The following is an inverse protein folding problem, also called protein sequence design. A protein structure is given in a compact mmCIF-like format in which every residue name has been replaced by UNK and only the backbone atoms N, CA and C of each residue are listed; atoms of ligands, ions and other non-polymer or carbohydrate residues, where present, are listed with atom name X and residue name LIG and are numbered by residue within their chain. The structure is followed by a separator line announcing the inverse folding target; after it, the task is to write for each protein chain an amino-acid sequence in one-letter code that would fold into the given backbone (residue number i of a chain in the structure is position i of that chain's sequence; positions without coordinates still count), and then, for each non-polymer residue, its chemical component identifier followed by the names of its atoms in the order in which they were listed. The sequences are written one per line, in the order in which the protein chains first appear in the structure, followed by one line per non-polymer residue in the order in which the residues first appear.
data_IF_793646110669
#
_entry.id   IF_793646110669
#
_cell.length_a   1.000
_cell.length_b   1.000
_cell.length_c   1.000
_cell.angle_alpha   90.00
_cell.angle_beta   90.00
_cell.angle_gamma   90.00
#
_symmetry.space_group_name_H-M   'P 1'
#
loop_
_entity.id
_entity.type
_entity.pdbx_description
1 polymer ?
2 non-polymer ?
3 water ?
#
# COMPACT_ATOMS: atom_id res chain seq x y z
N UNK A 18 -18.81 10.76 -26.39
CA UNK A 18 -18.40 11.65 -25.26
C UNK A 18 -16.99 11.35 -24.70
N UNK A 19 -16.59 12.09 -23.67
CA UNK A 19 -15.36 11.86 -22.92
C UNK A 19 -15.71 11.44 -21.51
N UNK A 20 -14.87 10.57 -20.96
CA UNK A 20 -15.01 10.04 -19.61
C UNK A 20 -13.96 10.67 -18.71
N UNK A 21 -14.40 11.21 -17.59
CA UNK A 21 -13.49 11.86 -16.66
C UNK A 21 -12.90 10.82 -15.74
N UNK A 22 -11.58 10.74 -15.73
CA UNK A 22 -10.90 9.77 -14.90
C UNK A 22 -10.69 10.28 -13.50
N UNK A 23 -10.62 9.35 -12.55
CA UNK A 23 -10.30 9.68 -11.17
C UNK A 23 -8.99 10.45 -11.14
N UNK A 24 -8.95 11.52 -10.36
CA UNK A 24 -7.71 12.21 -10.07
C UNK A 24 -6.98 11.35 -9.02
N UNK A 25 -5.83 10.78 -9.40
CA UNK A 25 -5.05 9.93 -8.47
C UNK A 25 -4.58 10.69 -7.21
N UNK A 26 -4.44 12.01 -7.32
CA UNK A 26 -4.16 12.86 -6.17
C UNK A 26 -5.13 12.63 -5.03
N UNK A 27 -6.33 12.22 -5.33
CA UNK A 27 -7.32 12.04 -4.29
C UNK A 27 -7.32 10.63 -3.73
N UNK A 28 -6.49 9.75 -4.27
CA UNK A 28 -6.35 8.41 -3.71
C UNK A 28 -5.20 8.45 -2.67
N UNK A 29 -5.48 8.10 -1.40
CA UNK A 29 -4.39 8.15 -0.41
C UNK A 29 -3.17 7.34 -0.82
N UNK A 30 -1.99 7.91 -0.71
CA UNK A 30 -0.80 7.14 -0.99
C UNK A 30 -0.56 6.00 -0.01
N UNK A 31 -0.93 6.22 1.23
CA UNK A 31 -0.75 5.24 2.30
C UNK A 31 -2.04 5.08 3.08
N UNK A 32 -2.44 3.82 3.31
CA UNK A 32 -3.49 3.48 4.30
C UNK A 32 -3.08 2.22 5.01
N UNK A 33 -2.52 2.41 6.19
CA UNK A 33 -2.07 1.33 6.98
C UNK A 33 -2.61 1.38 8.38
N UNK A 34 -2.56 0.25 9.06
CA UNK A 34 -3.05 0.20 10.45
C UNK A 34 -1.90 0.66 11.36
N UNK A 35 -2.15 0.61 12.66
CA UNK A 35 -1.24 1.09 13.69
C UNK A 35 -0.95 0.02 14.73
N UNK A 36 0.19 0.15 15.40
CA UNK A 36 0.60 -0.69 16.53
C UNK A 36 0.45 -2.15 16.35
N UNK A 37 1.28 -2.67 15.48
CA UNK A 37 1.30 -4.06 15.38
C UNK A 37 1.97 -4.42 14.09
N UNK A 38 1.85 -5.69 13.78
CA UNK A 38 2.48 -6.29 12.60
C UNK A 38 1.36 -6.75 11.73
N UNK A 39 1.44 -6.49 10.42
CA UNK A 39 0.39 -6.86 9.53
C UNK A 39 0.91 -6.94 8.11
N UNK A 40 0.19 -7.71 7.32
CA UNK A 40 0.46 -7.80 5.88
C UNK A 40 0.23 -6.44 5.19
N UNK A 41 1.04 -6.19 4.16
CA UNK A 41 0.81 -5.12 3.29
C UNK A 41 1.10 -5.51 1.84
N UNK A 42 0.53 -4.72 0.96
CA UNK A 42 0.82 -4.76 -0.48
C UNK A 42 1.12 -3.36 -1.00
N UNK A 43 1.93 -3.38 -2.05
CA UNK A 43 2.26 -2.23 -2.88
C UNK A 43 1.55 -2.38 -4.21
N UNK A 44 0.74 -1.37 -4.55
CA UNK A 44 -0.20 -1.49 -5.64
C UNK A 44 0.09 -0.36 -6.59
N UNK A 45 0.13 -0.64 -7.89
CA UNK A 45 0.10 0.42 -8.90
C UNK A 45 -1.32 0.68 -9.36
N UNK A 46 -1.78 1.92 -9.15
CA UNK A 46 -3.13 2.34 -9.59
C UNK A 46 -2.98 3.17 -10.85
N UNK A 47 -3.81 2.83 -11.82
CA UNK A 47 -3.94 3.44 -13.15
C UNK A 47 -5.27 4.16 -13.23
N UNK A 48 -5.22 5.40 -13.71
CA UNK A 48 -6.39 6.30 -13.68
C UNK A 48 -7.75 5.84 -14.24
N UNK A 49 -7.88 5.04 -15.30
CA UNK A 49 -6.87 4.74 -16.30
C UNK A 49 -7.61 5.00 -17.60
N UNK A 58 -1.73 9.55 -14.36
CA UNK A 58 -2.40 8.35 -14.85
C UNK A 58 -2.04 7.06 -14.11
N UNK A 59 -0.85 7.00 -13.47
CA UNK A 59 -0.61 5.95 -12.44
C UNK A 59 0.32 6.36 -11.26
N UNK A 60 0.17 5.67 -10.13
CA UNK A 60 1.02 5.92 -8.99
C UNK A 60 1.04 4.65 -8.12
N UNK A 61 1.97 4.57 -7.20
CA UNK A 61 2.08 3.42 -6.26
C UNK A 61 1.56 3.84 -4.93
N UNK A 62 0.77 2.94 -4.37
CA UNK A 62 0.15 3.13 -3.06
C UNK A 62 0.45 1.92 -2.14
N UNK A 63 0.44 2.18 -0.84
CA UNK A 63 0.71 1.22 0.22
C UNK A 63 -0.56 0.97 0.97
N UNK A 64 -0.88 -0.29 1.10
CA UNK A 64 -2.09 -0.69 1.80
C UNK A 64 -1.76 -1.85 2.71
N UNK A 65 -2.06 -1.72 4.00
CA UNK A 65 -1.73 -2.74 4.98
C UNK A 65 -2.71 -2.73 6.15
N UNK A 66 -3.24 -3.90 6.48
CA UNK A 66 -4.36 -4.04 7.45
C UNK A 66 -4.27 -5.29 8.26
N UNK A 67 -4.50 -5.12 9.56
CA UNK A 67 -4.49 -6.20 10.48
C UNK A 67 -5.52 -7.25 10.20
N UNK A 68 -6.63 -6.87 9.60
CA UNK A 68 -7.72 -7.85 9.37
C UNK A 68 -7.43 -8.88 8.28
N UNK A 69 -6.49 -8.55 7.41
CA UNK A 69 -6.17 -9.42 6.27
C UNK A 69 -5.45 -10.69 6.66
N UNK A 70 -6.09 -11.82 6.41
CA UNK A 70 -5.45 -13.12 6.53
C UNK A 70 -4.40 -13.36 5.47
N UNK A 71 -4.68 -12.90 4.23
CA UNK A 71 -3.78 -13.06 3.10
C UNK A 71 -3.52 -11.74 2.42
N UNK A 72 -2.36 -11.62 1.76
CA UNK A 72 -2.12 -10.46 0.91
C UNK A 72 -3.23 -10.29 -0.12
N UNK A 73 -3.67 -11.41 -0.70
CA UNK A 73 -4.70 -11.35 -1.68
C UNK A 73 -6.00 -10.69 -1.17
N UNK A 74 -6.28 -10.82 0.12
CA UNK A 74 -7.48 -10.20 0.72
C UNK A 74 -7.37 -8.70 0.65
N UNK A 75 -6.15 -8.18 0.83
CA UNK A 75 -5.96 -6.75 0.78
C UNK A 75 -6.12 -6.28 -0.65
N UNK A 76 -5.42 -6.95 -1.55
CA UNK A 76 -5.50 -6.59 -2.97
C UNK A 76 -6.92 -6.67 -3.54
N UNK A 77 -7.66 -7.70 -3.16
CA UNK A 77 -9.04 -7.84 -3.63
C UNK A 77 -9.90 -6.67 -3.16
N UNK A 78 -9.77 -6.31 -1.90
CA UNK A 78 -10.53 -5.18 -1.34
C UNK A 78 -10.14 -3.90 -2.05
N UNK A 79 -8.83 -3.66 -2.17
CA UNK A 79 -8.40 -2.40 -2.73
C UNK A 79 -8.74 -2.28 -4.19
N UNK A 80 -8.48 -3.32 -4.94
CA UNK A 80 -8.69 -3.25 -6.37
C UNK A 80 -10.19 -3.19 -6.67
N UNK A 81 -11.03 -3.73 -5.78
CA UNK A 81 -12.49 -3.61 -5.93
C UNK A 81 -12.93 -2.15 -5.78
N UNK A 82 -12.47 -1.53 -4.70
CA UNK A 82 -12.67 -0.11 -4.46
C UNK A 82 -12.18 0.74 -5.64
N UNK A 83 -11.00 0.45 -6.16
CA UNK A 83 -10.47 1.23 -7.27
C UNK A 83 -11.35 1.08 -8.50
N UNK A 84 -11.78 -0.16 -8.74
CA UNK A 84 -12.58 -0.47 -9.92
C UNK A 84 -13.90 0.29 -9.85
N UNK A 85 -14.46 0.48 -8.66
CA UNK A 85 -15.68 1.29 -8.47
C UNK A 85 -15.48 2.72 -8.98
N UNK A 86 -14.24 3.21 -8.89
CA UNK A 86 -13.88 4.58 -9.33
C UNK A 86 -13.30 4.63 -10.72
N UNK A 87 -13.43 3.54 -11.45
CA UNK A 87 -12.87 3.47 -12.77
C UNK A 87 -11.37 3.34 -12.91
N UNK A 88 -10.70 2.93 -11.84
CA UNK A 88 -9.28 2.71 -11.91
C UNK A 88 -8.99 1.23 -12.05
N UNK A 89 -7.83 0.94 -12.63
CA UNK A 89 -7.35 -0.42 -12.73
C UNK A 89 -6.11 -0.48 -11.85
N UNK A 90 -5.80 -1.68 -11.36
CA UNK A 90 -4.70 -1.92 -10.41
C UNK A 90 -3.78 -3.01 -10.90
N UNK A 91 -2.52 -2.96 -10.44
CA UNK A 91 -1.56 -4.07 -10.52
C UNK A 91 -0.97 -4.23 -9.14
N UNK A 92 -0.83 -5.42 -8.62
CA UNK A 92 -0.06 -5.61 -7.38
C UNK A 92 1.44 -5.82 -7.63
N UNK A 93 2.28 -4.97 -7.06
CA UNK A 93 3.72 -5.00 -7.36
C UNK A 93 4.49 -5.87 -6.38
N UNK A 94 3.82 -6.34 -5.34
CA UNK A 94 4.44 -7.11 -4.32
C UNK A 94 3.82 -6.85 -2.95
N UNK A 95 4.32 -7.58 -1.97
CA UNK A 95 3.91 -7.39 -0.58
C UNK A 95 4.94 -7.74 0.42
N UNK A 96 4.50 -7.71 1.67
CA UNK A 96 5.30 -8.04 2.76
C UNK A 96 4.57 -7.80 4.05
N UNK A 97 5.34 -7.37 5.04
CA UNK A 97 4.76 -6.97 6.34
C UNK A 97 5.22 -5.57 6.70
N UNK A 98 4.41 -4.93 7.54
CA UNK A 98 4.75 -3.67 8.15
C UNK A 98 4.62 -3.85 9.66
N UNK A 99 5.62 -3.39 10.41
CA UNK A 99 5.58 -3.33 11.86
C UNK A 99 5.44 -1.85 12.18
N UNK A 100 4.29 -1.46 12.73
CA UNK A 100 4.03 -0.04 13.07
C UNK A 100 4.05 0.07 14.60
N UNK A 101 5.04 0.74 15.15
CA UNK A 101 5.06 1.04 16.61
C UNK A 101 4.83 2.52 16.88
N UNK A 102 3.60 2.95 17.22
CA UNK A 102 3.33 4.38 17.34
C UNK A 102 4.07 4.96 18.53
N UNK A 103 4.15 4.21 19.63
CA UNK A 103 4.88 4.59 20.83
C UNK A 103 6.28 5.05 20.53
N UNK A 104 7.00 4.27 19.73
CA UNK A 104 8.39 4.58 19.36
C UNK A 104 8.54 5.38 18.05
N UNK A 105 7.41 5.70 17.41
CA UNK A 105 7.39 6.29 16.06
C UNK A 105 8.39 5.61 15.14
N UNK A 106 8.20 4.30 15.00
CA UNK A 106 8.99 3.49 14.08
C UNK A 106 8.05 2.71 13.20
N UNK A 107 8.40 2.66 11.92
CA UNK A 107 7.67 1.81 11.01
C UNK A 107 8.75 1.03 10.24
N UNK A 108 8.65 -0.30 10.24
CA UNK A 108 9.56 -1.21 9.50
C UNK A 108 8.79 -2.02 8.49
N UNK A 109 9.32 -2.08 7.28
CA UNK A 109 8.67 -2.65 6.12
C UNK A 109 9.59 -3.73 5.59
N UNK A 110 9.07 -4.96 5.38
CA UNK A 110 10.00 -6.12 5.17
C UNK A 110 9.24 -7.29 4.64
N UNK A 111 9.94 -8.38 4.36
CA UNK A 111 9.23 -9.60 4.01
C UNK A 111 8.78 -9.77 2.58
N UNK A 112 7.80 -10.65 2.38
CA UNK A 112 7.37 -10.96 1.04
C UNK A 112 5.94 -11.41 1.08
N UNK A 113 5.41 -11.61 -0.11
CA UNK A 113 4.09 -12.18 -0.35
C UNK A 113 4.33 -13.37 -1.24
N UNK A 114 3.76 -14.53 -0.93
CA UNK A 114 3.81 -15.68 -1.87
C UNK A 114 3.07 -15.41 -3.17
N UNK A 115 1.89 -14.78 -3.11
CA UNK A 115 1.10 -14.49 -4.28
C UNK A 115 1.75 -13.46 -5.21
N UNK A 116 2.38 -12.44 -4.65
CA UNK A 116 2.78 -11.26 -5.44
C UNK A 116 4.25 -11.04 -5.46
N UNK A 117 4.99 -11.88 -4.77
CA UNK A 117 6.39 -11.60 -4.53
C UNK A 117 6.65 -10.53 -3.46
N UNK A 118 7.92 -10.32 -3.15
CA UNK A 118 8.35 -9.22 -2.29
C UNK A 118 8.13 -7.91 -3.02
N UNK A 119 7.56 -6.93 -2.34
CA UNK A 119 7.60 -5.58 -2.87
C UNK A 119 9.02 -5.02 -2.80
N UNK A 120 9.31 -4.03 -3.65
CA UNK A 120 10.47 -3.19 -3.41
C UNK A 120 10.11 -2.23 -2.23
N UNK A 121 10.56 -2.59 -1.04
CA UNK A 121 10.10 -1.96 0.20
C UNK A 121 10.66 -0.57 0.24
N UNK A 122 11.74 -0.33 -0.53
CA UNK A 122 12.26 1.04 -0.63
C UNK A 122 11.17 2.00 -1.18
N UNK A 123 10.33 1.55 -2.11
CA UNK A 123 9.26 2.40 -2.67
C UNK A 123 8.21 2.60 -1.62
N UNK A 124 7.84 1.49 -0.97
CA UNK A 124 6.86 1.57 0.08
C UNK A 124 7.25 2.56 1.14
N UNK A 125 8.50 2.47 1.60
CA UNK A 125 8.97 3.37 2.62
C UNK A 125 9.01 4.84 2.18
N UNK A 126 9.25 5.11 0.90
CA UNK A 126 9.19 6.46 0.37
C UNK A 126 7.81 7.03 0.61
N UNK A 127 6.78 6.24 0.30
CA UNK A 127 5.41 6.69 0.59
C UNK A 127 5.10 6.91 2.05
N UNK A 128 5.50 5.93 2.86
CA UNK A 128 5.25 5.93 4.26
C UNK A 128 5.94 7.14 4.95
N UNK A 129 7.20 7.36 4.61
CA UNK A 129 7.95 8.46 5.18
C UNK A 129 7.33 9.82 4.85
N UNK A 130 6.79 9.99 3.63
CA UNK A 130 6.09 11.19 3.20
C UNK A 130 4.91 11.47 4.09
N UNK A 131 4.21 10.44 4.54
CA UNK A 131 3.04 10.61 5.41
C UNK A 131 3.31 10.64 6.90
N UNK A 132 4.37 9.96 7.31
CA UNK A 132 4.85 9.90 8.70
C UNK A 132 6.29 10.41 8.75
N UNK A 133 6.53 11.67 8.36
CA UNK A 133 7.90 12.19 8.27
C UNK A 133 8.69 12.24 9.58
N UNK A 134 8.00 12.32 10.71
CA UNK A 134 8.64 12.32 12.03
C UNK A 134 8.90 10.92 12.61
N UNK A 135 8.58 9.88 11.83
CA UNK A 135 8.90 8.51 12.20
C UNK A 135 10.25 8.11 11.64
N UNK A 136 10.88 7.13 12.28
CA UNK A 136 11.99 6.39 11.67
C UNK A 136 11.31 5.32 10.82
N UNK A 137 11.58 5.39 9.55
CA UNK A 137 10.97 4.50 8.59
C UNK A 137 12.10 3.72 7.95
N UNK A 138 12.07 2.42 8.18
CA UNK A 138 13.18 1.52 7.76
C UNK A 138 12.67 0.38 6.88
N UNK A 139 13.55 -0.17 6.07
CA UNK A 139 13.24 -1.39 5.37
C UNK A 139 14.41 -2.38 5.44
N UNK A 140 14.11 -3.63 5.12
CA UNK A 140 15.13 -4.66 4.90
C UNK A 140 14.92 -5.22 3.50
N UNK A 141 16.06 -5.51 2.85
CA UNK A 141 16.22 -5.88 1.43
C UNK A 141 16.48 -4.71 0.48
X LIG B 1 2.89 -14.65 2.65
X LIG B 1 2.40 -14.77 1.51
X LIG B 1 2.19 -14.97 3.66
X LIG C 1 -2.40 -15.06 -0.87
X LIG C 1 -2.05 -13.91 -0.54
X LIG C 1 -1.55 -15.97 -1.05
X LIG D 1 -1.65 9.89 1.98
X LIG D 1 -2.04 10.29 0.86
X LIG D 1 -1.97 8.78 2.41
X LIG E 1 -1.43 -7.48 -10.44
X LIG E 1 -0.22 -7.72 -10.53
X LIG E 1 -2.12 -7.96 -9.54
X LIG F 1 3.43 -2.03 18.49
X LIG F 1 2.77 -3.06 18.64
X LIG F 1 4.63 -2.07 18.25
X LIG G 1 -8.45 2.75 -1.38
X LIG G 1 -7.94 1.81 -0.71
X LIG G 1 -8.17 3.98 -1.26
X LIG H 1 1.00 -10.66 8.96
X LIG H 1 1.37 -11.58 8.24
X LIG H 1 0.05 -10.78 9.70
X LIG I 1 6.86 10.50 -1.30
X LIG I 1 5.90 10.29 -2.07
X LIG I 1 7.84 11.21 -1.62
X LIG J 1 -5.99 0.33 13.18
X LIG J 1 -4.97 -0.07 13.77
X LIG J 1 -6.03 1.39 12.53
X LIG K 1 -7.93 -6.25 13.62
X LIG K 1 -7.25 -7.20 14.07
X LIG K 1 -8.98 -6.42 12.95
X LIG L 1 -3.33 -3.84 -14.98
X LIG L 1 -3.10 -2.62 -15.03
X LIG L 1 -4.39 -4.30 -14.54
X LIG M 1 -2.21 -8.79 11.70
X LIG M 1 -2.34 -9.56 10.74
X LIG M 1 -1.34 -8.95 12.57
X LIG N 1 2.57 -13.56 6.33
X LIG N 1 3.10 -12.56 5.83
X LIG N 1 2.85 -14.73 6.04
X LIG O 1 -4.40 1.77 17.45
X LIG O 1 -4.49 0.89 16.59
X LIG O 1 -3.35 2.02 18.05
X LIG P 1 2.55 9.73 20.78
X LIG P 1 3.18 8.76 21.25
X LIG P 1 2.70 10.09 19.59
X LIG Q 1 -5.33 4.53 8.32
X LIG Q 1 -4.55 5.24 7.63
X LIG Q 1 -5.05 4.04 9.44
X LIG R 1 1.79 8.81 -14.41
X LIG R 1 2.19 7.71 -14.79
X LIG R 1 0.76 9.31 -14.87
#
# INVERSE_FOLDING_TARGET
MHHHHHHSSGVDLGTENLYFQSMDLALIPDVDIDSDGVFKYVLIRVHSAPRSGAPAAESKEIVRGYKWAEYHADIYDKVSGDMQKQGCDCECLGGGRISHQSQDKKIHVYGYSMAYGPAQHAISTEKIKAKYPDYEVTWANDGY
FMT C O1 O2
FMT C O1 O2
FMT C O1 O2
FMT C O1 O2
FMT C O1 O2
FMT C O1 O2
FMT C O1 O2
FMT C O1 O2
FMT C O1 O2
FMT C O1 O2
FMT C O1 O2
FMT C O1 O2
FMT C O1 O2
FMT C O1 O2
FMT C O1 O2
FMT C O1 O2
FMT C O1 O2
#
